data_IF_236890371216
#
_entry.id   IF_236890371216
#
_cell.length_a   1.000
_cell.length_b   1.000
_cell.length_c   1.000
_cell.angle_alpha   90.00
_cell.angle_beta   90.00
_cell.angle_gamma   90.00
#
_symmetry.space_group_name_H-M   'P 1'
#
loop_
_entity.id
_entity.type
_entity.pdbx_description
1 polymer ?
#
# COMPACT_ATOMS: atom_id res chain seq x y z
N UNK A 1 -20.49 -3.46 -0.59
CA UNK A 1 -19.05 -3.95 0.06
C UNK A 1 -18.06 -3.19 -0.76
N UNK A 2 -17.23 -2.66 -0.32
CA UNK A 2 -15.62 -2.22 -0.93
C UNK A 2 -14.80 -3.63 -1.04
N UNK A 3 -14.22 -3.89 -2.19
CA UNK A 3 -13.12 -4.65 -2.43
C UNK A 3 -12.11 -4.26 -2.79
N UNK A 4 -10.90 -4.54 -2.58
CA UNK A 4 -9.50 -3.89 -2.70
C UNK A 4 -8.77 -5.42 -3.80
N UNK A 5 -8.49 -4.46 -5.23
CA UNK A 5 -7.91 -5.38 -6.25
C UNK A 5 -6.82 -5.09 -6.57
N UNK A 6 -5.84 -5.69 -6.34
CA UNK A 6 -4.38 -5.41 -6.95
C UNK A 6 -4.44 -5.84 -8.13
N UNK A 7 -3.70 -5.42 -9.13
CA UNK A 7 -3.49 -5.63 -10.61
C UNK A 7 -4.74 -5.44 -11.42
N UNK A 8 -5.98 -4.41 -10.91
CA UNK A 8 -6.94 -4.56 -11.80
C UNK A 8 -6.97 -4.34 -13.53
N UNK A 9 -6.07 -3.92 -14.03
CA UNK A 9 -5.69 -3.57 -15.23
C UNK A 9 -5.40 -5.02 -15.59
N UNK A 10 -5.18 -5.97 -15.34
CA UNK A 10 -5.01 -7.01 -16.13
C UNK A 10 -5.91 -7.23 -16.76
N UNK A 11 -5.80 -8.59 -17.78
CA UNK A 11 -6.88 -8.99 -18.00
C UNK A 11 -7.90 -9.87 -17.56
N UNK A 12 -7.56 -10.31 -16.30
CA UNK A 12 -8.11 -11.06 -15.25
C UNK A 12 -8.62 -9.91 -14.22
N UNK A 13 -8.22 -9.17 -13.72
CA UNK A 13 -8.21 -7.75 -13.04
C UNK A 13 -9.46 -7.23 -13.33
N UNK A 14 -9.45 -7.18 -14.58
CA UNK A 14 -10.92 -6.48 -15.30
C UNK A 14 -12.05 -7.23 -15.18
N UNK A 15 -11.68 -8.66 -15.42
CA UNK A 15 -13.13 -9.52 -15.30
C UNK A 15 -13.23 -9.42 -13.44
N UNK A 16 -12.62 -9.88 -12.62
CA UNK A 16 -12.84 -9.77 -11.36
C UNK A 16 -13.86 -8.41 -10.54
N UNK A 17 -13.02 -7.29 -11.56
CA UNK A 17 -14.02 -5.94 -10.91
C UNK A 17 -14.85 -6.07 -12.13
N UNK A 18 -15.65 -6.43 -12.85
CA UNK A 18 -16.76 -6.58 -13.53
C UNK A 18 -17.29 -7.40 -13.14
N UNK A 19 -17.14 -8.49 -12.74
CA UNK A 19 -17.79 -9.60 -11.77
C UNK A 19 -18.11 -9.02 -10.77
N UNK A 20 -17.66 -8.00 -9.45
CA UNK A 20 -17.79 -7.10 -8.37
C UNK A 20 -19.02 -6.40 -8.34
N UNK A 21 -18.88 -5.34 -9.94
CA UNK A 21 -19.35 -4.66 -9.86
C UNK A 21 -21.31 -5.37 -10.06
N UNK A 22 -20.93 -6.63 -10.83
CA UNK A 22 -22.08 -7.18 -11.05
C UNK A 22 -23.00 -7.59 -10.17
N UNK A 23 -22.30 -8.11 -9.30
CA UNK A 23 -22.69 -8.54 -7.51
C UNK A 23 -23.41 -7.22 -6.76
N UNK A 24 -23.18 -6.25 -7.54
CA UNK A 24 -23.36 -5.17 -6.25
C UNK A 24 -22.45 -4.77 -5.00
N UNK A 25 -21.10 -4.56 -5.54
CA UNK A 25 -19.99 -4.43 -4.88
C UNK A 25 -19.35 -3.44 -5.65
N UNK A 26 -18.65 -2.63 -4.53
CA UNK A 26 -17.67 -1.16 -5.05
C UNK A 26 -16.41 -1.71 -5.05
N UNK A 27 -15.51 -2.14 -6.30
CA UNK A 27 -13.94 -2.50 -6.40
C UNK A 27 -13.62 -1.06 -6.02
N UNK A 28 -11.98 -1.39 -5.67
CA UNK A 28 -11.47 -0.10 -5.61
C UNK A 28 -9.92 -0.61 -5.99
N UNK A 29 -9.09 -0.19 -6.64
CA UNK A 29 -7.90 -0.88 -7.14
C UNK A 29 -6.93 -0.04 -6.20
N UNK A 30 -5.48 -0.94 -5.94
CA UNK A 30 -4.45 -0.34 -5.49
C UNK A 30 -3.84 1.07 -5.56
N UNK A 31 -4.07 1.04 -6.36
CA UNK A 31 -3.54 2.72 -6.97
C UNK A 31 -4.33 3.77 -6.75
N UNK A 32 -5.38 3.62 -6.79
CA UNK A 32 -6.49 4.49 -6.13
C UNK A 32 -5.96 5.05 -4.53
N UNK A 33 -5.77 4.30 -3.77
CA UNK A 33 -6.24 3.96 -2.34
C UNK A 33 -4.67 4.96 -2.44
N UNK A 34 -3.49 5.29 -3.20
CA UNK A 34 -2.41 6.19 -3.30
C UNK A 34 -2.93 7.66 -3.02
N UNK A 35 -4.31 7.97 -3.50
CA UNK A 35 -4.87 9.45 -3.70
C UNK A 35 -5.34 9.17 -2.08
N UNK A 36 -5.70 8.49 -1.27
CA UNK A 36 -6.29 8.62 -0.22
C UNK A 36 -5.68 8.84 1.03
N UNK A 37 -6.00 10.19 1.99
CA UNK A 37 -5.05 10.66 2.90
C UNK A 37 -4.94 9.59 3.91
N UNK A 38 -6.21 8.64 4.44
CA UNK A 38 -6.00 8.02 5.31
C UNK A 38 -4.47 7.13 4.94
N UNK A 39 -3.80 6.79 3.73
CA UNK A 39 -3.30 5.48 3.73
C UNK A 39 -2.14 6.18 3.56
N UNK A 40 -1.56 7.37 3.87
CA UNK A 40 -0.34 8.16 3.91
C UNK A 40 0.54 7.82 5.05
N UNK A 41 1.68 7.73 4.86
CA UNK A 41 2.77 7.12 5.82
C UNK A 41 1.83 5.65 6.36
N UNK A 42 2.07 4.69 6.10
CA UNK A 42 1.21 3.52 6.26
C UNK A 42 1.76 2.64 5.40
N UNK A 43 2.56 1.52 6.13
CA UNK A 43 2.80 0.22 5.47
C UNK A 43 2.36 -0.51 5.72
N UNK A 44 1.21 -1.18 4.53
CA UNK A 44 0.75 -2.45 4.66
C UNK A 44 0.76 -3.84 3.69
N UNK A 45 0.64 -5.13 3.82
CA UNK A 45 0.86 -6.39 3.25
C UNK A 45 -0.34 -6.87 2.63
N UNK A 46 -0.47 -7.29 1.11
CA UNK A 46 -1.27 -7.64 0.89
C UNK A 46 -0.99 -9.57 1.01
N UNK A 47 -1.94 -9.86 1.34
CA UNK A 47 -1.89 -11.45 1.33
C UNK A 47 -2.89 -12.01 0.53
N UNK A 48 -3.00 -13.05 -0.23
CA UNK A 48 -3.28 -13.54 -1.32
C UNK A 48 -4.07 -15.12 -0.74
N UNK A 49 -4.74 -14.78 0.71
CA UNK A 49 -5.75 -15.71 1.34
C UNK A 49 -7.04 -15.44 1.08
N UNK A 50 -7.91 -16.65 1.18
CA UNK A 50 -9.13 -17.28 1.23
C UNK A 50 -9.88 -16.50 2.70
N UNK A 51 -10.61 -15.56 2.81
CA UNK A 51 -11.02 -15.10 3.60
C UNK A 51 -12.53 -14.15 2.92
N UNK A 52 -12.67 -13.29 4.53
CA UNK A 52 -13.85 -12.47 4.61
C UNK A 52 -13.46 -11.18 3.72
N UNK A 53 -14.08 -10.08 2.39
CA UNK A 53 -13.47 -9.17 2.29
C UNK A 53 -13.80 -7.98 2.88
N UNK A 54 -12.54 -6.86 2.57
CA UNK A 54 -12.49 -6.51 3.59
C UNK A 54 -13.43 -5.14 3.37
N UNK A 55 -14.14 -4.74 4.39
CA UNK A 55 -15.15 -3.87 3.37
C UNK A 55 -14.53 -2.65 3.55
N UNK A 56 -13.72 -1.92 4.84
CA UNK A 56 -13.53 -0.27 4.58
C UNK A 56 -12.58 -0.26 5.15
N UNK A 57 -11.55 0.39 3.74
CA UNK A 57 -10.13 0.06 3.46
C UNK A 57 -9.26 1.26 4.24
N UNK A 58 -10.37 2.75 4.62
CA UNK A 58 -10.14 3.98 4.94
C UNK A 58 -10.03 3.43 6.48
N UNK A 59 -10.51 3.11 7.10
CA UNK A 59 -10.91 2.41 8.52
C UNK A 59 -9.98 1.50 9.25
N UNK A 60 -9.70 1.03 7.94
CA UNK A 60 -8.05 -0.58 8.25
C UNK A 60 -6.80 0.96 8.27
N UNK A 61 -6.89 1.87 7.61
CA UNK A 61 -5.78 2.34 7.11
C UNK A 61 -5.35 3.61 8.37
N UNK A 62 -6.72 3.79 9.18
CA UNK A 62 -7.18 5.01 10.10
C UNK A 62 -6.49 4.32 11.37
N UNK A 63 -6.70 2.86 11.49
CA UNK A 63 -6.00 2.18 12.61
C UNK A 63 -5.02 1.56 12.55
N UNK A 64 -3.68 1.37 11.65
CA UNK A 64 -2.63 1.43 11.43
C UNK A 64 -1.77 2.54 12.07
N UNK A 65 -0.75 2.05 12.43
CA UNK A 65 0.70 3.07 12.79
C UNK A 65 1.01 3.60 12.11
N UNK A 66 1.44 4.81 11.95
CA UNK A 66 1.94 5.56 10.81
C UNK A 66 3.71 5.28 10.77
N UNK A 67 4.44 4.93 9.78
CA UNK A 67 5.85 5.05 9.88
C UNK A 67 6.26 6.60 10.17
N UNK A 68 7.38 6.65 10.55
CA UNK A 68 8.29 7.47 10.60
C UNK A 68 8.81 8.37 9.50
N UNK A 69 8.41 9.68 9.52
CA UNK A 69 9.12 10.45 7.95
C UNK A 69 9.98 10.69 7.88
N UNK A 70 10.89 10.59 8.93
CA UNK A 70 12.87 10.54 8.81
C UNK A 70 13.28 9.47 8.73
N UNK A 71 12.41 8.31 8.72
CA UNK A 71 13.26 7.21 8.77
C UNK A 71 12.63 6.04 7.08
N UNK A 72 13.29 5.55 6.62
CA UNK A 72 12.53 5.15 5.66
C UNK A 72 12.21 3.47 6.09
N UNK A 73 12.71 3.08 6.46
CA UNK A 73 11.58 1.76 7.44
C UNK A 73 9.78 1.97 7.89
N UNK A 74 9.86 0.82 7.45
CA UNK A 74 7.61 0.79 8.09
C UNK A 74 8.32 0.74 9.85
N UNK A 75 6.84 1.29 10.19
CA UNK A 75 6.29 1.20 11.54
C UNK A 75 6.54 -0.37 12.14
N UNK A 76 7.75 -0.55 13.46
CA UNK A 76 7.83 -1.88 13.60
C UNK A 76 8.75 -2.93 13.09
N UNK A 77 9.03 -2.38 11.70
CA UNK A 77 10.43 -3.45 11.39
C UNK A 77 11.31 -3.17 12.25
N UNK A 78 11.82 -4.23 11.87
CA UNK A 78 13.41 -4.62 12.66
C UNK A 78 14.59 -4.02 12.46
N UNK A 79 15.52 -2.59 12.83
CA UNK A 79 16.50 -2.31 12.08
C UNK A 79 17.46 -2.95 12.19
N UNK A 80 17.73 -4.03 11.12
CA UNK A 80 18.22 -5.16 10.82
C UNK A 80 18.65 -4.60 8.98
N UNK A 81 18.32 -3.46 8.72
CA UNK A 81 18.90 -3.04 7.07
C UNK A 81 19.57 -1.66 7.31
N UNK A 82 20.83 -1.61 7.19
CA UNK A 82 21.62 0.08 7.72
C UNK A 82 21.60 0.28 6.22
N UNK A 83 21.24 1.67 6.11
CA UNK A 83 21.45 2.67 4.51
C UNK A 83 22.62 2.66 4.12
N UNK A 84 23.96 2.75 5.04
CA UNK A 84 25.11 2.45 4.70
C UNK A 84 25.66 1.39 3.82
N UNK A 85 24.59 0.06 4.26
CA UNK A 85 25.47 -0.78 3.15
C UNK A 85 24.82 -1.20 2.04
N UNK A 86 23.95 -0.79 1.52
CA UNK A 86 22.74 -0.15 0.78
C UNK A 86 24.12 0.22 -0.92
N UNK A 87 23.68 -0.62 -2.04
CA UNK A 87 24.30 -0.24 -3.36
C UNK A 87 24.42 1.33 -3.16
N UNK A 88 25.56 1.95 -4.08
CA UNK A 88 25.89 3.14 -4.07
C UNK A 88 24.42 4.20 -4.59
N UNK A 89 24.38 3.28 -5.95
CA UNK A 89 23.55 4.12 -6.69
C UNK A 89 22.04 4.16 -5.43
N UNK A 90 21.34 3.40 -4.76
CA UNK A 90 20.32 3.24 -4.03
C UNK A 90 20.95 4.62 -3.03
N UNK A 91 21.99 4.55 -2.08
CA UNK A 91 22.34 5.66 -1.03
C UNK A 91 21.83 7.17 -2.10
N UNK A 92 22.52 7.38 -3.23
CA UNK A 92 22.49 8.70 -4.08
C UNK A 92 21.22 9.03 -4.55
N UNK A 93 20.29 7.86 -4.57
CA UNK A 93 18.69 7.77 -4.60
C UNK A 93 18.28 8.20 -3.39
N UNK A 94 18.27 7.72 -2.25
CA UNK A 94 17.86 7.94 -1.37
C UNK A 94 17.59 9.55 -0.74
N UNK A 95 19.32 10.13 -1.09
CA UNK A 95 19.58 11.38 -0.94
C UNK A 95 19.37 12.51 -1.78
N UNK A 96 18.65 11.94 -2.97
CA UNK A 96 18.13 12.95 -3.67
C UNK A 96 16.81 13.55 -3.22
N UNK A 97 15.92 12.42 -2.78
CA UNK A 97 14.70 12.90 -1.86
C UNK A 97 15.02 13.08 -0.49
N UNK A 98 15.78 13.51 -0.22
CA UNK A 98 15.81 13.52 1.53
C UNK A 98 15.85 14.98 1.70
N UNK A 99 15.97 15.81 0.61
CA UNK A 99 16.14 17.20 0.56
C UNK A 99 15.46 18.10 0.52
N UNK A 100 15.20 18.35 2.50
CA UNK A 100 14.83 19.41 2.89
C UNK A 100 13.67 20.32 3.02
N UNK A 101 13.06 20.21 4.50
CA UNK A 101 11.97 20.93 4.69
C UNK A 101 11.56 21.78 3.68
#
# INVERSE_FOLDING_TARGET
MKILVAGATGCIGIHVVNTAIAMGHQPVDLVSTLSNDAAKNKTFELVAERGEAQQDLPTLFANMQSDNPQKNDGVLDIDNMPVREEPECIINDLNLHTKVN
#
